data_IF_451863155226
#
_entry.id   IF_451863155226
#
_cell.length_a   1.000
_cell.length_b   1.000
_cell.length_c   1.000
_cell.angle_alpha   90.00
_cell.angle_beta   90.00
_cell.angle_gamma   90.00
#
_symmetry.space_group_name_H-M   'P 1'
#
loop_
_entity.id
_entity.type
_entity.pdbx_description
1 polymer ?
#
# COMPACT_ATOMS: atom_id res chain seq x y z
N UNK A 1 12.71 -0.04 -1.05
CA UNK A 1 10.81 -0.13 -1.13
C UNK A 1 10.60 -0.71 0.10
N UNK A 2 8.96 -0.70 0.46
CA UNK A 2 8.25 -0.96 1.52
C UNK A 2 7.21 -1.65 1.41
N UNK A 3 7.09 -2.64 2.16
CA UNK A 3 5.74 -3.53 2.25
C UNK A 3 4.85 -2.84 3.25
N UNK A 4 3.53 -2.66 2.67
CA UNK A 4 2.67 -1.96 3.90
C UNK A 4 1.41 -3.07 3.74
N UNK A 5 1.30 -3.23 4.57
CA UNK A 5 0.03 -3.88 5.87
C UNK A 5 -0.78 -3.52 6.47
N UNK A 6 -2.04 -3.44 5.54
CA UNK A 6 -3.21 -2.95 6.39
C UNK A 6 -4.15 -3.49 6.46
N UNK A 7 -4.81 -3.17 7.76
CA UNK A 7 -5.83 -4.18 8.66
C UNK A 7 -6.82 -3.29 9.00
N UNK A 8 -8.00 -3.78 8.49
CA UNK A 8 -9.34 -3.18 8.93
C UNK A 8 -9.61 -3.52 10.23
N UNK A 9 -10.08 -2.01 11.07
CA UNK A 9 -10.34 -2.01 12.46
C UNK A 9 -12.24 -2.32 12.72
N UNK A 10 -12.67 -1.61 11.47
CA UNK A 10 -14.53 -1.42 11.45
C UNK A 10 -14.67 -2.50 10.68
N UNK A 11 -16.25 -2.49 10.63
CA UNK A 11 -17.03 -3.59 9.66
C UNK A 11 -16.72 -2.98 8.26
N UNK A 12 -16.87 -4.01 7.53
CA UNK A 12 -16.79 -3.89 5.52
C UNK A 12 -17.59 -2.77 5.45
N UNK A 13 -18.79 -2.93 6.07
CA UNK A 13 -19.86 -2.15 5.18
C UNK A 13 -19.09 -0.45 5.25
N UNK A 14 -18.74 -0.06 7.03
CA UNK A 14 -17.68 1.26 6.46
C UNK A 14 -16.82 1.60 5.66
N UNK A 15 -15.81 0.84 5.68
CA UNK A 15 -14.43 0.58 4.81
C UNK A 15 -15.22 0.50 3.35
N UNK A 16 -16.03 0.26 2.96
CA UNK A 16 -16.86 -0.20 1.41
C UNK A 16 -17.24 1.75 0.96
N UNK A 17 -17.65 2.66 1.79
CA UNK A 17 -17.88 3.81 1.49
C UNK A 17 -16.79 4.44 1.25
N UNK A 18 -15.53 4.01 1.66
CA UNK A 18 -14.32 4.63 1.17
C UNK A 18 -13.26 4.05 -0.18
N UNK A 19 -13.83 3.31 -0.69
CA UNK A 19 -13.07 2.23 -1.46
C UNK A 19 -12.58 2.89 -2.38
N UNK A 20 -14.25 3.60 -3.51
CA UNK A 20 -13.83 4.32 -4.48
C UNK A 20 -12.98 5.43 -4.37
N UNK A 21 -12.51 6.10 -3.35
CA UNK A 21 -11.80 7.31 -2.72
C UNK A 21 -10.04 6.63 -3.01
N UNK A 22 -10.13 5.07 -2.36
CA UNK A 22 -8.94 4.51 -1.83
C UNK A 22 -8.22 4.03 -3.08
N UNK A 23 -9.62 3.17 -4.20
CA UNK A 23 -8.76 3.32 -5.55
C UNK A 23 -8.27 4.31 -6.33
N UNK A 24 -8.48 5.68 -6.56
CA UNK A 24 -8.37 6.40 -6.53
C UNK A 24 -6.86 7.22 -6.23
N UNK A 25 -6.60 6.91 -5.21
CA UNK A 25 -5.55 7.18 -4.69
C UNK A 25 -4.49 6.09 -4.84
N UNK A 26 -4.73 4.90 -5.03
CA UNK A 26 -4.17 3.80 -5.64
C UNK A 26 -3.62 4.06 -6.98
N UNK A 27 -4.52 4.53 -7.56
CA UNK A 27 -4.63 4.96 -9.33
C UNK A 27 -3.22 6.06 -9.14
N UNK A 28 -3.47 7.04 -8.39
CA UNK A 28 -2.32 8.21 -8.13
C UNK A 28 -0.88 7.98 -7.97
N UNK A 29 -0.82 6.76 -7.60
CA UNK A 29 0.30 6.40 -6.76
C UNK A 29 1.10 5.75 -7.91
N UNK A 30 0.10 4.50 -8.37
CA UNK A 30 0.68 4.06 -9.64
C UNK A 30 1.54 4.76 -10.95
N UNK A 31 0.80 5.99 -11.26
CA UNK A 31 0.73 6.66 -11.84
C UNK A 31 2.20 7.41 -12.14
N UNK A 32 2.34 7.67 -10.79
CA UNK A 32 3.84 8.34 -9.87
C UNK A 32 4.82 7.22 -10.17
N UNK A 33 4.54 6.16 -10.21
CA UNK A 33 5.93 5.04 -9.90
C UNK A 33 5.83 4.52 -8.85
N UNK A 34 5.52 5.03 -8.16
CA UNK A 34 5.45 4.82 -6.36
C UNK A 34 5.18 3.54 -6.12
N UNK A 35 3.74 3.02 -6.48
CA UNK A 35 2.33 2.07 -6.11
C UNK A 35 3.56 0.72 -7.50
N UNK A 36 4.07 -0.97 -6.72
CA UNK A 36 4.52 -1.64 -7.32
C UNK A 36 3.32 -2.34 -7.64
N UNK A 37 2.74 -2.79 -6.49
CA UNK A 37 1.49 -3.63 -6.73
C UNK A 37 0.46 -3.37 -5.10
N UNK A 38 -0.32 -3.87 -5.41
CA UNK A 38 -1.44 -3.57 -4.24
C UNK A 38 -2.77 -4.91 -4.51
N UNK A 39 -3.17 -4.81 -3.22
CA UNK A 39 -4.21 -6.32 -2.96
C UNK A 39 -5.13 -6.62 -2.15
N UNK A 40 -6.30 -6.65 -1.75
CA UNK A 40 -6.79 -7.39 -0.65
C UNK A 40 -6.52 -8.78 0.11
N UNK A 41 -5.97 -8.77 1.28
CA UNK A 41 -5.49 -9.78 1.46
C UNK A 41 -7.34 -10.93 1.64
N UNK A 42 -6.36 -12.21 2.01
CA UNK A 42 -7.35 -13.27 1.73
C UNK A 42 -7.60 -13.98 2.99
N UNK A 43 -8.80 -14.00 3.78
CA UNK A 43 -10.07 -13.01 3.82
C UNK A 43 -9.94 -11.59 4.18
N UNK A 44 -11.04 -11.29 3.68
CA UNK A 44 -11.05 -9.70 2.96
C UNK A 44 -11.12 -8.64 4.54
N UNK A 45 -9.98 -8.91 5.17
CA UNK A 45 -9.39 -8.25 6.27
C UNK A 45 -8.62 -7.32 6.09
N UNK A 46 -8.26 -6.28 5.04
CA UNK A 46 -7.51 -5.13 4.70
C UNK A 46 -6.94 -5.51 3.45
N UNK A 47 -5.09 -5.08 2.84
CA UNK A 47 -4.78 -4.97 2.24
C UNK A 47 -3.26 -5.11 2.23
N UNK A 48 -2.32 -5.16 1.14
CA UNK A 48 -1.29 -5.15 1.28
C UNK A 48 -0.87 -4.26 -0.01
N UNK A 49 0.54 -3.74 0.01
CA UNK A 49 0.74 -2.53 -0.90
C UNK A 49 2.42 -2.74 -1.00
N UNK A 50 3.08 -2.84 -2.02
CA UNK A 50 4.08 -2.36 -2.04
C UNK A 50 4.73 -1.25 -2.72
N UNK A 51 5.34 -0.81 -2.26
CA UNK A 51 5.69 0.66 -2.78
C UNK A 51 7.31 0.89 -2.67
N UNK A 52 7.67 1.83 -3.83
CA UNK A 52 9.19 2.29 -4.58
C UNK A 52 9.28 3.45 -3.60
N UNK A 53 9.39 3.76 -2.75
CA UNK A 53 9.89 5.24 -1.33
C UNK A 53 11.17 4.99 -1.05
N UNK A 54 11.89 6.20 -0.89
CA UNK A 54 13.17 6.46 -0.32
C UNK A 54 13.36 6.48 0.77
N UNK A 55 12.57 6.21 1.90
CA UNK A 55 12.60 7.06 3.58
C UNK A 55 11.13 6.38 3.69
N UNK A 56 11.44 5.57 5.36
CA UNK A 56 10.01 5.59 5.81
C UNK A 56 9.11 6.92 6.11
N UNK A 57 9.55 8.13 5.90
CA UNK A 57 9.18 9.13 6.07
C UNK A 57 7.98 9.82 4.43
N UNK A 58 8.72 9.42 3.79
CA UNK A 58 7.80 9.39 2.69
C UNK A 58 6.81 8.34 2.26
N UNK A 59 6.63 6.87 3.11
CA UNK A 59 5.76 6.19 3.09
C UNK A 59 4.80 6.72 4.06
N UNK A 60 5.16 7.03 5.20
CA UNK A 60 4.12 7.60 6.51
C UNK A 60 3.49 8.83 5.82
N UNK A 61 3.95 9.73 4.80
CA UNK A 61 3.32 10.82 3.37
C UNK A 61 2.46 10.51 2.85
N UNK A 62 2.62 9.07 2.13
CA UNK A 62 2.03 8.45 1.45
C UNK A 62 0.73 8.20 2.00
N UNK A 63 0.95 7.18 2.91
CA UNK A 63 -0.18 6.45 3.79
C UNK A 63 -1.16 7.89 5.07
N UNK A 64 -0.67 8.98 4.96
CA UNK A 64 -1.79 9.67 5.45
C UNK A 64 -2.53 10.30 4.36
N UNK A 65 -2.48 10.17 3.09
CA UNK A 65 -3.25 10.48 2.08
C UNK A 65 -4.65 9.64 1.80
N UNK A 66 -3.86 8.28 2.17
CA UNK A 66 -4.81 7.26 2.04
C UNK A 66 -6.52 7.53 2.67
N UNK A 67 -7.75 7.48 2.32
CA UNK A 67 -9.01 7.51 2.40
C UNK A 67 -9.40 6.81 3.79
N UNK A 68 -8.56 5.91 4.02
CA UNK A 68 -8.84 4.57 5.26
C UNK A 68 -8.01 5.11 5.84
N UNK A 69 -7.01 5.56 6.24
CA UNK A 69 -5.88 6.56 7.23
C UNK A 69 -6.53 7.73 7.51
N UNK A 70 -7.44 8.43 6.68
CA UNK A 70 -8.17 9.67 6.94
C UNK A 70 -9.11 9.24 7.32
N UNK A 71 -10.27 8.46 7.42
CA UNK A 71 -11.65 7.99 7.29
C UNK A 71 -10.92 7.00 9.15
N UNK A 72 -9.74 7.01 9.24
CA UNK A 72 -9.86 6.20 10.50
C UNK A 72 -10.05 4.66 10.42
N UNK A 73 -10.17 3.95 9.56
CA UNK A 73 -10.83 2.48 9.45
C UNK A 73 -9.99 1.20 8.95
N UNK A 74 -8.43 1.85 9.08
CA UNK A 74 -7.50 1.02 9.07
C UNK A 74 -6.15 1.08 9.94
N UNK A 75 -5.62 0.08 10.38
CA UNK A 75 -4.25 0.01 10.96
C UNK A 75 -3.34 -0.35 9.97
N UNK A 76 -2.21 0.03 9.97
CA UNK A 76 -0.72 0.20 9.13
C UNK A 76 0.21 -0.19 9.91
N UNK A 77 0.77 -1.25 9.23
CA UNK A 77 2.54 -1.85 9.42
C UNK A 77 3.05 -1.86 8.48
N UNK A 78 4.02 -1.23 8.61
CA UNK A 78 5.14 -0.72 7.35
C UNK A 78 6.53 -1.73 7.73
N UNK A 79 6.79 -2.21 6.73
CA UNK A 79 7.95 -2.88 6.59
C UNK A 79 8.81 -2.49 5.57
N UNK A 80 10.34 -1.99 5.98
CA UNK A 80 11.44 -1.66 4.64
C UNK A 80 11.78 -3.12 4.19
N UNK A 81 11.49 -3.48 3.41
CA UNK A 81 12.23 -4.54 2.31
C UNK A 81 13.25 -4.38 1.63
N UNK A 82 14.80 -5.07 1.05
CA UNK A 82 15.51 -5.10 0.26
C UNK A 82 15.58 -5.92 -0.26
N UNK A 83 14.37 -6.24 -1.92
CA UNK A 83 14.86 -7.70 -2.72
C UNK A 83 16.26 -7.43 -2.86
N UNK A 84 16.81 -9.07 -2.60
CA UNK A 84 17.85 -8.99 -3.28
C UNK A 84 18.01 -10.12 -4.20
N UNK A 85 17.12 -10.90 -4.24
CA UNK A 85 16.72 -11.96 -5.68
C UNK A 85 15.38 -11.85 -6.04
N UNK A 86 15.29 -11.84 -7.43
CA UNK A 86 14.27 -11.93 -7.62
C UNK A 86 13.86 -12.91 -8.62
N UNK A 87 12.64 -13.21 -9.93
CA UNK A 87 12.52 -13.90 -10.72
C UNK A 87 12.86 -12.99 -11.69
N UNK A 88 12.90 -13.59 -12.93
CA UNK A 88 13.87 -12.88 -14.08
C UNK A 88 12.68 -11.66 -14.59
N UNK A 89 11.29 -11.87 -14.43
CA UNK A 89 10.19 -11.17 -15.03
C UNK A 89 10.04 -10.34 -14.03
N UNK A 90 10.59 -10.28 -12.89
CA UNK A 90 10.52 -9.28 -11.67
C UNK A 90 11.67 -8.30 -11.13
N UNK A 91 12.83 -8.98 -12.08
CA UNK A 91 13.91 -7.94 -12.01
C UNK A 91 14.18 -6.67 -12.02
N UNK A 92 13.03 -5.85 -12.27
CA UNK A 92 13.32 -4.56 -11.94
C UNK A 92 13.64 -3.96 -10.65
N UNK A 93 12.36 -4.92 -9.56
CA UNK A 93 12.19 -4.71 -7.82
C UNK A 93 13.11 -4.46 -6.86
N UNK A 94 14.14 -5.19 -7.53
CA UNK A 94 15.77 -5.16 -6.69
C UNK A 94 16.29 -3.47 -7.12
N UNK A 95 15.58 -2.85 -7.83
CA UNK A 95 15.93 -1.55 -8.43
C UNK A 95 15.31 -0.26 -7.16
N UNK A 96 14.16 -0.90 -6.84
CA UNK A 96 13.74 0.09 -6.08
C UNK A 96 14.35 0.81 -5.04
N UNK A 97 14.16 2.28 -4.96
CA UNK A 97 14.15 3.06 -4.18
C UNK A 97 13.95 2.55 -2.58
#
# INVERSE_FOLDING_TARGET
MFIVSLTYKTELSEVDQYIQAHVSYLEKYYASGKFIASGRKVPRTGGVILINAGSLEEVDSIIKEDPFHIANVANYEVTEFIPTMAAKEFDAIKNCI
#
